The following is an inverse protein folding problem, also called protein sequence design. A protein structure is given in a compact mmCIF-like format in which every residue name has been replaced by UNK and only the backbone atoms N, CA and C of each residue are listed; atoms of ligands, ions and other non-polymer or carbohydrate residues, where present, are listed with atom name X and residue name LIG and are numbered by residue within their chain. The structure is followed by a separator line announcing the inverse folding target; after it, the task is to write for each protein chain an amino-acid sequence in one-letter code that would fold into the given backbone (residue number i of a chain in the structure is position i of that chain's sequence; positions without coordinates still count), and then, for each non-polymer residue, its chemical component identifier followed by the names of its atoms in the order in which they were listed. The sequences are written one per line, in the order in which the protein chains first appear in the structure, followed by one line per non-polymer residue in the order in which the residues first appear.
data_IF_164373030452
#
_entry.id   IF_164373030452
#
_cell.length_a   1.000
_cell.length_b   1.000
_cell.length_c   1.000
_cell.angle_alpha   90.00
_cell.angle_beta   90.00
_cell.angle_gamma   90.00
#
_symmetry.space_group_name_H-M   'P 1'
#
loop_
_entity.id
_entity.type
_entity.pdbx_description
1 polymer ?
#
# COMPACT_ATOMS: atom_id res chain seq x y z
N UNK A 1 -0.04 4.30 26.63
CA UNK A 1 0.76 3.34 26.68
C UNK A 1 0.48 2.08 25.91
N UNK A 2 -0.80 1.81 25.24
CA UNK A 2 -1.37 0.80 24.63
C UNK A 2 -0.82 0.45 23.14
N UNK A 3 -1.23 1.93 22.47
CA UNK A 3 -0.65 2.11 21.21
C UNK A 3 0.62 1.79 20.61
N UNK A 4 1.48 2.30 21.87
CA UNK A 4 3.05 2.28 21.53
C UNK A 4 3.02 0.57 21.78
N UNK A 5 2.95 -0.12 22.27
CA UNK A 5 3.22 -1.59 22.57
C UNK A 5 2.68 -2.23 20.97
N UNK A 6 1.11 -1.91 20.74
CA UNK A 6 1.31 -2.26 19.30
C UNK A 6 1.93 -1.56 18.23
N UNK A 7 2.61 -1.02 18.21
CA UNK A 7 3.20 -0.34 17.37
C UNK A 7 4.75 -1.13 17.40
N UNK A 8 5.41 -1.52 18.62
CA UNK A 8 6.58 -2.16 18.29
C UNK A 8 5.90 -3.40 18.40
N UNK A 9 5.32 -4.15 18.83
CA UNK A 9 4.66 -5.45 18.24
C UNK A 9 4.85 -5.42 16.68
N UNK A 10 3.80 -4.41 16.23
CA UNK A 10 4.03 -4.46 14.36
C UNK A 10 5.22 -4.51 13.84
N UNK A 11 5.98 -3.47 14.46
CA UNK A 11 7.58 -3.65 13.81
C UNK A 11 8.34 -4.66 13.96
N UNK A 12 8.45 -5.20 14.81
CA UNK A 12 9.04 -6.53 15.34
C UNK A 12 8.77 -7.89 14.20
N UNK A 13 7.10 -7.90 14.23
CA UNK A 13 6.46 -9.00 13.26
C UNK A 13 6.90 -8.71 11.65
N UNK A 14 7.32 -7.16 11.11
CA UNK A 14 7.68 -6.98 10.15
C UNK A 14 9.26 -7.48 9.81
N UNK A 15 10.01 -7.15 11.15
CA UNK A 15 11.57 -7.13 10.97
C UNK A 15 11.71 -8.95 10.82
N UNK A 16 10.93 -9.91 11.35
CA UNK A 16 10.99 -11.45 11.74
C UNK A 16 10.05 -11.99 10.35
N UNK A 17 9.33 -11.13 9.78
CA UNK A 17 8.95 -11.40 8.39
C UNK A 17 10.16 -11.24 7.15
N UNK A 18 11.00 -10.06 7.25
CA UNK A 18 11.81 -10.19 6.14
C UNK A 18 13.20 -11.10 6.14
N UNK A 19 13.16 -12.11 7.49
CA UNK A 19 14.16 -12.88 7.32
C UNK A 19 13.60 -13.86 6.54
N UNK A 20 11.90 -14.13 6.26
CA UNK A 20 11.68 -15.41 5.97
C UNK A 20 12.12 -14.93 3.94
N UNK A 21 13.00 -15.95 3.64
CA UNK A 21 12.94 -15.92 2.23
C UNK A 21 12.53 -14.63 1.31
N UNK A 22 12.44 -12.92 1.27
CA UNK A 22 11.76 -12.13 0.50
C UNK A 22 11.89 -12.50 -0.70
N UNK A 23 10.71 -13.02 -1.48
CA UNK A 23 10.63 -12.92 -2.94
C UNK A 23 10.09 -11.41 -3.65
N UNK A 24 10.35 -10.90 -4.18
CA UNK A 24 10.65 -9.49 -4.60
C UNK A 24 9.76 -10.16 -5.98
N UNK A 25 8.03 -10.38 -6.10
CA UNK A 25 7.05 -10.11 -7.31
C UNK A 25 6.57 -8.88 -7.84
N UNK A 26 6.76 -8.99 -9.02
CA UNK A 26 6.35 -7.98 -10.06
C UNK A 26 5.09 -8.22 -9.99
N UNK A 27 4.38 -7.59 -9.65
CA UNK A 27 2.48 -7.45 -9.48
C UNK A 27 2.45 -6.57 -10.12
N UNK A 28 2.24 -6.75 -12.03
CA UNK A 28 1.74 -6.08 -12.93
C UNK A 28 0.35 -5.98 -12.73
N UNK A 29 0.31 -5.24 -12.63
CA UNK A 29 -1.10 -3.93 -13.15
C UNK A 29 -2.23 -5.08 -14.03
N UNK A 30 -3.31 -5.63 -13.42
CA UNK A 30 -4.37 -5.84 -14.44
C UNK A 30 -5.67 -5.11 -14.61
N UNK A 31 -6.34 -5.10 -15.74
CA UNK A 31 -7.49 -4.53 -15.77
C UNK A 31 -8.36 -5.58 -14.73
N UNK A 32 -9.53 -4.73 -14.37
CA UNK A 32 -10.49 -4.89 -14.05
C UNK A 32 -11.62 -5.95 -14.96
N UNK A 33 -12.63 -6.23 -14.40
CA UNK A 33 -13.49 -7.15 -15.10
C UNK A 33 -14.19 -6.07 -16.54
N UNK A 34 -15.11 -6.18 -17.48
CA UNK A 34 -15.74 -5.09 -17.85
C UNK A 34 -16.92 -4.33 -17.14
N UNK A 35 -17.08 -3.23 -16.98
CA UNK A 35 -18.24 -2.56 -16.05
C UNK A 35 -17.60 -2.30 -14.47
N UNK A 36 -16.08 -2.85 -14.59
CA UNK A 36 -15.75 -2.38 -12.70
C UNK A 36 -14.67 -1.43 -13.29
N UNK A 37 -14.61 -0.52 -12.13
CA UNK A 37 -13.07 0.34 -12.17
C UNK A 37 -12.23 0.01 -11.16
N UNK A 38 -11.19 0.01 -11.10
CA UNK A 38 -9.84 -0.05 -10.47
C UNK A 38 -9.46 1.57 -9.45
N UNK A 39 -9.76 1.26 -7.98
CA UNK A 39 -9.72 2.67 -7.29
C UNK A 39 -8.18 2.63 -6.81
N UNK A 40 -6.86 2.98 -7.02
CA UNK A 40 -5.77 3.45 -6.30
C UNK A 40 -5.68 4.09 -5.78
N UNK A 41 -5.71 4.54 -4.34
CA UNK A 41 -5.20 5.83 -3.58
C UNK A 41 -4.06 5.88 -3.02
N UNK A 42 -3.29 6.79 -3.08
CA UNK A 42 -2.17 6.95 -2.05
C UNK A 42 -2.17 8.22 -0.76
N UNK A 43 -1.48 8.23 0.12
CA UNK A 43 -1.55 9.90 0.77
C UNK A 43 0.24 9.91 1.02
N UNK A 44 0.52 11.19 0.45
CA UNK A 44 1.52 12.12 1.05
C UNK A 44 1.49 12.78 1.88
N UNK A 45 2.89 12.29 2.78
CA UNK A 45 3.60 13.52 3.76
C UNK A 45 4.20 13.97 3.68
N UNK A 46 4.97 15.29 3.75
CA UNK A 46 5.59 15.59 3.81
C UNK A 46 6.18 16.05 5.23
N UNK A 47 7.56 16.30 5.50
CA UNK A 47 8.20 16.92 6.69
C UNK A 47 7.80 17.74 7.68
N UNK A 48 7.32 18.61 6.63
CA UNK A 48 6.87 19.97 7.20
C UNK A 48 5.71 19.62 7.98
N UNK A 49 4.96 18.16 7.46
CA UNK A 49 3.42 18.03 8.51
C UNK A 49 2.43 17.94 7.49
N UNK A 50 2.71 18.92 6.12
CA UNK A 50 1.81 18.90 5.20
C UNK A 50 1.06 17.96 5.14
N UNK A 51 0.17 17.33 4.37
CA UNK A 51 -0.41 16.06 4.02
C UNK A 51 -1.07 16.24 2.78
N UNK A 52 -1.01 15.24 1.41
CA UNK A 52 -1.46 15.29 0.08
C UNK A 52 -2.43 14.03 0.53
N UNK A 53 -3.53 13.70 -0.54
CA UNK A 53 -4.18 12.72 -1.29
C UNK A 53 -4.08 12.42 -2.54
N UNK A 54 -4.08 11.60 -3.37
CA UNK A 54 -3.73 11.48 -4.67
C UNK A 54 -4.56 9.79 -5.30
N UNK A 55 -4.70 9.94 -6.36
CA UNK A 55 -5.42 8.19 -6.75
C UNK A 55 -5.42 8.28 -8.88
N UNK A 56 -5.57 6.90 -8.65
CA UNK A 56 -5.71 6.83 -10.33
C UNK A 56 -6.62 5.72 -10.12
N UNK A 57 -8.03 6.31 -11.02
CA UNK A 57 -9.22 5.28 -11.24
C UNK A 57 -8.81 4.82 -12.65
N UNK A 58 -8.64 2.95 -13.11
CA UNK A 58 -8.14 2.79 -14.30
C UNK A 58 -9.81 2.16 -14.77
N UNK A 59 -10.23 1.59 -15.95
CA UNK A 59 -11.22 0.80 -16.16
C UNK A 59 -11.04 -0.08 -16.91
N UNK A 60 -11.47 -1.22 -17.30
CA UNK A 60 -11.23 -2.49 -17.87
C UNK A 60 -10.72 -2.28 -19.44
N UNK A 61 -10.73 -0.82 -20.07
CA UNK A 61 -9.72 -0.83 -20.99
C UNK A 61 -8.15 -0.31 -21.02
N UNK A 62 -8.05 -0.07 -19.90
CA UNK A 62 -6.55 0.40 -19.55
C UNK A 62 -6.20 2.04 -19.33
N UNK A 63 -7.62 2.48 -19.82
CA UNK A 63 -7.97 4.06 -19.34
C UNK A 63 -7.13 3.77 -17.71
#
# INVERSE_FOLDING_TARGET
MQKMEEYNIAVRYNQDVTILNRQVVMVAWKPPRTGWVKINTDKACREDGRTGCGGLIKGSEGE
#
